data_IF_045332060805
#
_entry.id   IF_045332060805
#
_cell.length_a   1.000
_cell.length_b   1.000
_cell.length_c   1.000
_cell.angle_alpha   90.00
_cell.angle_beta   90.00
_cell.angle_gamma   90.00
#
_symmetry.space_group_name_H-M   'P 1'
#
loop_
_entity.id
_entity.type
_entity.pdbx_description
1 polymer ?
#
# COMPACT_ATOMS: atom_id res chain seq x y z
N UNK A 1 28.07 -61.06 -47.25
CA UNK A 1 28.98 -61.93 -46.66
C UNK A 1 28.99 -62.13 -45.37
N UNK A 2 28.73 -62.48 -44.73
CA UNK A 2 29.03 -63.06 -42.85
C UNK A 2 28.03 -62.47 -42.32
N UNK A 3 27.12 -62.84 -41.55
CA UNK A 3 26.26 -63.72 -41.24
C UNK A 3 26.79 -64.28 -39.87
N UNK A 4 25.71 -64.93 -39.16
CA UNK A 4 25.47 -65.62 -37.72
C UNK A 4 25.46 -64.79 -36.53
N UNK A 5 24.46 -64.88 -35.71
CA UNK A 5 23.43 -65.92 -35.41
C UNK A 5 22.43 -65.27 -34.07
N UNK A 6 21.13 -65.97 -34.25
CA UNK A 6 20.22 -65.90 -33.60
C UNK A 6 20.26 -67.37 -32.45
N UNK A 7 19.10 -67.82 -31.27
CA UNK A 7 18.04 -67.38 -31.30
C UNK A 7 18.34 -68.16 -29.39
N UNK A 8 16.61 -68.02 -28.71
CA UNK A 8 16.59 -68.98 -28.32
C UNK A 8 14.98 -68.27 -27.46
N UNK A 9 13.45 -68.39 -27.70
CA UNK A 9 12.92 -69.70 -27.57
C UNK A 9 13.13 -70.28 -26.11
N UNK A 10 11.85 -70.18 -25.41
CA UNK A 10 11.26 -70.73 -23.89
C UNK A 10 9.62 -71.16 -24.56
N UNK A 11 9.69 -71.75 -24.60
CA UNK A 11 8.19 -72.90 -24.84
C UNK A 11 7.07 -72.55 -23.63
N UNK A 12 5.87 -72.53 -23.75
CA UNK A 12 4.69 -72.80 -23.15
C UNK A 12 4.74 -73.93 -21.87
N UNK A 13 4.04 -73.54 -20.94
CA UNK A 13 2.66 -74.63 -20.73
C UNK A 13 2.62 -74.52 -19.08
N UNK A 14 1.97 -73.68 -18.67
CA UNK A 14 0.80 -73.90 -18.02
C UNK A 14 -0.46 -73.77 -17.20
N UNK A 15 -2.03 -74.41 -17.17
CA UNK A 15 -2.83 -74.02 -16.82
C UNK A 15 -2.95 -73.49 -15.47
N UNK A 16 -3.92 -72.43 -15.49
CA UNK A 16 -5.03 -71.76 -14.69
C UNK A 16 -6.15 -71.39 -14.63
N UNK A 17 -7.56 -71.92 -15.31
CA UNK A 17 -8.62 -70.69 -15.02
C UNK A 17 -8.76 -69.56 -14.26
N UNK A 18 -8.82 -68.42 -14.58
CA UNK A 18 -9.80 -67.32 -13.80
C UNK A 18 -10.42 -66.80 -15.30
N UNK A 19 -12.03 -66.62 -15.16
CA UNK A 19 -13.00 -65.81 -15.52
C UNK A 19 -12.63 -64.66 -15.19
N UNK A 20 -12.09 -63.89 -16.76
CA UNK A 20 -12.31 -62.43 -16.83
C UNK A 20 -13.42 -61.78 -16.75
N UNK A 21 -13.64 -61.19 -15.87
CA UNK A 21 -15.17 -60.21 -15.61
C UNK A 21 -14.62 -58.93 -16.69
N UNK A 22 -15.59 -59.55 -17.26
CA UNK A 22 -15.95 -58.48 -18.45
C UNK A 22 -16.18 -57.37 -18.39
N UNK A 23 -16.81 -57.50 -16.66
CA UNK A 23 -17.91 -55.75 -16.53
C UNK A 23 -15.92 -54.39 -15.92
N UNK A 24 -14.97 -55.05 -15.44
CA UNK A 24 -14.41 -54.13 -15.38
C UNK A 24 -13.08 -53.13 -16.48
N UNK A 25 -13.29 -53.98 -17.86
CA UNK A 25 -13.03 -53.43 -19.00
C UNK A 25 -13.82 -51.80 -19.48
N UNK A 26 -15.22 -52.31 -19.05
CA UNK A 26 -16.35 -51.33 -19.44
C UNK A 26 -16.23 -50.39 -18.22
N UNK A 27 -15.41 -50.36 -17.20
CA UNK A 27 -15.91 -48.84 -15.89
C UNK A 27 -14.50 -47.95 -16.41
N UNK A 28 -13.18 -49.31 -17.14
CA UNK A 28 -12.06 -47.79 -17.35
C UNK A 28 -12.06 -47.34 -18.63
N UNK A 29 -12.66 -47.57 -19.47
CA UNK A 29 -13.12 -46.75 -20.84
C UNK A 29 -14.39 -45.50 -20.11
N UNK A 30 -15.61 -46.31 -19.78
CA UNK A 30 -16.34 -44.75 -19.37
C UNK A 30 -15.47 -43.83 -18.90
N UNK A 31 -14.61 -44.20 -17.60
CA UNK A 31 -13.89 -43.06 -16.76
C UNK A 31 -13.04 -42.27 -17.75
N UNK A 32 -12.62 -43.19 -18.99
CA UNK A 32 -11.62 -42.10 -19.80
C UNK A 32 -12.33 -41.25 -20.40
N UNK A 33 -13.99 -41.66 -21.30
CA UNK A 33 -14.67 -40.84 -22.03
C UNK A 33 -15.20 -40.21 -21.34
N UNK A 34 -15.91 -39.95 -19.95
CA UNK A 34 -15.98 -39.09 -19.15
C UNK A 34 -14.73 -37.62 -18.69
N UNK A 35 -13.81 -38.32 -18.24
CA UNK A 35 -12.80 -37.15 -18.36
C UNK A 35 -12.68 -36.55 -19.42
N UNK A 36 -12.15 -37.02 -20.96
CA UNK A 36 -12.15 -36.30 -22.29
C UNK A 36 -13.37 -35.36 -22.64
N UNK A 37 -14.62 -35.72 -22.37
CA UNK A 37 -15.86 -35.00 -22.33
C UNK A 37 -16.45 -33.99 -21.07
N UNK A 38 -15.02 -33.74 -19.91
CA UNK A 38 -15.56 -32.97 -19.08
C UNK A 38 -14.05 -31.84 -19.35
N UNK A 39 -13.13 -32.79 -19.98
CA UNK A 39 -11.95 -32.01 -20.70
C UNK A 39 -12.88 -30.71 -21.43
N UNK A 40 -13.15 -31.58 -22.54
CA UNK A 40 -14.22 -30.44 -23.86
C UNK A 40 -15.15 -29.81 -23.43
N UNK A 41 -16.21 -29.77 -22.39
CA UNK A 41 -16.57 -28.85 -22.11
C UNK A 41 -16.37 -28.05 -21.07
N UNK A 42 -14.91 -28.00 -20.24
CA UNK A 42 -14.50 -26.87 -19.84
C UNK A 42 -14.25 -25.91 -20.23
N UNK A 43 -12.92 -26.52 -21.68
CA UNK A 43 -12.17 -25.69 -22.73
C UNK A 43 -13.37 -25.22 -23.31
N UNK A 44 -14.84 -25.54 -23.65
CA UNK A 44 -16.11 -24.87 -24.41
C UNK A 44 -16.22 -23.90 -23.63
N UNK A 45 -16.68 -24.00 -22.19
CA UNK A 45 -17.42 -23.10 -21.48
C UNK A 45 -16.34 -21.84 -21.06
N UNK A 46 -14.98 -22.35 -21.32
CA UNK A 46 -13.93 -21.04 -21.14
C UNK A 46 -13.88 -20.26 -22.25
N UNK A 47 -13.85 -20.72 -23.41
CA UNK A 47 -13.86 -19.88 -25.21
C UNK A 47 -15.31 -19.51 -24.65
N UNK A 48 -16.55 -19.89 -24.24
CA UNK A 48 -17.92 -19.44 -24.26
C UNK A 48 -18.01 -18.24 -23.50
N UNK A 49 -17.25 -18.22 -22.67
CA UNK A 49 -16.90 -16.98 -21.34
C UNK A 49 -15.96 -15.77 -22.36
N UNK A 50 -14.74 -16.28 -22.50
CA UNK A 50 -14.28 -15.58 -23.15
C UNK A 50 -14.27 -15.25 -24.53
N UNK A 51 -15.57 -15.12 -25.31
CA UNK A 51 -16.56 -14.63 -26.19
C UNK A 51 -17.22 -13.70 -25.78
N UNK A 52 -18.18 -14.25 -24.82
CA UNK A 52 -18.91 -12.64 -24.22
C UNK A 52 -18.17 -11.87 -23.40
N UNK A 53 -17.13 -12.21 -22.98
CA UNK A 53 -16.02 -10.78 -22.63
C UNK A 53 -15.96 -9.77 -23.85
N UNK A 54 -15.26 -10.12 -24.62
CA UNK A 54 -14.79 -9.35 -25.85
C UNK A 54 -16.27 -9.22 -26.93
N UNK A 55 -17.64 -9.88 -26.67
CA UNK A 55 -18.91 -8.88 -27.26
C UNK A 55 -18.90 -7.82 -26.07
N UNK A 56 -19.04 -8.18 -25.13
CA UNK A 56 -19.55 -6.81 -23.91
C UNK A 56 -18.33 -5.89 -24.10
N UNK A 57 -17.18 -5.98 -24.30
CA UNK A 57 -15.90 -5.08 -24.63
C UNK A 57 -16.19 -4.24 -25.75
N UNK A 58 -16.88 -4.94 -26.98
CA UNK A 58 -17.01 -4.55 -28.45
C UNK A 58 -18.01 -3.39 -28.38
N UNK A 59 -18.93 -3.91 -27.81
CA UNK A 59 -20.72 -3.14 -27.08
C UNK A 59 -19.99 -1.46 -26.81
N UNK A 60 -19.26 -2.11 -25.66
CA UNK A 60 -18.83 -0.87 -24.75
C UNK A 60 -18.16 0.54 -25.60
N UNK A 61 -17.28 0.01 -26.44
CA UNK A 61 -16.47 0.69 -27.30
C UNK A 61 -17.24 1.24 -28.33
N UNK A 62 -18.16 0.55 -29.03
CA UNK A 62 -19.78 1.05 -30.21
C UNK A 62 -20.24 2.22 -29.20
N UNK A 63 -20.44 2.36 -27.73
CA UNK A 63 -21.30 3.34 -26.97
C UNK A 63 -20.61 3.95 -26.75
N UNK A 64 -19.44 4.46 -26.11
CA UNK A 64 -18.38 4.85 -25.98
C UNK A 64 -18.50 6.36 -27.32
N UNK A 65 -18.00 5.65 -28.95
CA UNK A 65 -17.80 5.90 -29.85
C UNK A 65 -19.36 7.16 -30.18
N UNK A 66 -20.29 6.52 -30.22
CA UNK A 66 -21.34 7.39 -30.23
C UNK A 66 -21.85 8.49 -29.41
N UNK A 67 -21.80 8.22 -28.32
CA UNK A 67 -21.53 9.31 -27.03
C UNK A 67 -20.34 10.58 -27.70
N UNK A 68 -19.05 10.05 -27.86
CA UNK A 68 -18.19 11.23 -28.17
C UNK A 68 -19.05 11.77 -29.51
N UNK A 69 -19.12 10.99 -30.84
CA UNK A 69 -20.13 11.78 -31.44
C UNK A 69 -21.00 12.42 -31.54
N UNK A 70 -21.99 12.34 -30.07
CA UNK A 70 -22.96 13.49 -30.12
C UNK A 70 -22.57 14.54 -29.64
N UNK A 71 -21.37 13.91 -28.28
CA UNK A 71 -20.83 15.15 -27.78
C UNK A 71 -19.87 16.59 -29.02
N UNK A 72 -19.70 16.32 -30.13
CA UNK A 72 -19.15 17.04 -31.23
C UNK A 72 -20.31 17.20 -32.23
N UNK A 73 -21.05 16.84 -32.25
CA UNK A 73 -22.62 17.65 -32.65
C UNK A 73 -23.06 18.94 -32.28
N UNK A 74 -23.22 18.52 -30.44
CA UNK A 74 -23.79 19.47 -29.72
C UNK A 74 -22.60 21.38 -29.68
N UNK A 75 -21.43 20.71 -30.44
CA UNK A 75 -20.53 21.66 -30.30
C UNK A 75 -20.19 22.72 -31.50
N UNK A 76 -20.89 22.70 -32.55
CA UNK A 76 -21.19 23.54 -33.78
C UNK A 76 -22.02 24.17 -33.75
N UNK A 77 -21.93 25.33 -32.52
CA UNK A 77 -21.93 26.99 -32.57
C UNK A 77 -20.95 27.38 -32.03
N UNK A 78 -20.70 28.47 -33.24
CA UNK A 78 -19.64 29.42 -33.32
C UNK A 78 -20.27 30.20 -31.66
N UNK A 79 -19.39 30.79 -30.58
CA UNK A 79 -19.50 31.51 -29.72
C UNK A 79 -19.53 33.11 -29.94
N UNK A 80 -19.95 34.12 -30.52
CA UNK A 80 -20.32 34.90 -30.79
C UNK A 80 -19.29 36.04 -29.37
N UNK A 81 -18.22 36.34 -29.10
CA UNK A 81 -17.74 36.84 -28.20
C UNK A 81 -18.57 38.17 -28.25
N UNK A 82 -18.94 38.54 -26.78
CA UNK A 82 -20.21 39.90 -26.06
C UNK A 82 -19.16 40.24 -24.73
N UNK A 83 -18.07 42.05 -25.62
CA UNK A 83 -17.60 42.57 -24.90
C UNK A 83 -18.52 43.06 -23.73
N UNK A 84 -18.10 43.07 -22.49
CA UNK A 84 -18.76 44.50 -21.96
C UNK A 84 -17.90 45.24 -20.43
N UNK A 85 -17.52 46.00 -20.54
CA UNK A 85 -16.75 46.66 -19.49
C UNK A 85 -17.10 47.24 -18.24
N UNK A 86 -16.24 47.70 -16.94
CA UNK A 86 -17.08 47.83 -15.82
C UNK A 86 -17.80 48.58 -15.13
N UNK A 87 -18.64 48.77 -14.29
CA UNK A 87 -18.65 49.95 -13.08
C UNK A 87 -19.32 49.26 -12.19
N UNK A 88 -19.39 50.25 -10.92
CA UNK A 88 -20.19 50.58 -9.53
C UNK A 88 -20.65 49.60 -8.96
N UNK A 89 -19.73 49.78 -7.22
CA UNK A 89 -20.12 49.69 -5.96
C UNK A 89 -21.58 50.24 -5.64
N UNK A 90 -22.32 49.45 -4.53
CA UNK A 90 -22.87 50.10 -3.51
C UNK A 90 -22.31 49.85 -2.30
N UNK A 91 -21.84 50.89 -1.25
CA UNK A 91 -21.77 50.82 0.12
C UNK A 91 -22.99 49.74 0.99
N UNK A 92 -23.07 49.35 2.55
CA UNK A 92 -23.63 49.45 3.24
C UNK A 92 -23.12 49.46 4.65
N UNK A 93 -23.35 50.23 5.35
CA UNK A 93 -22.97 50.43 6.62
C UNK A 93 -23.47 49.15 8.01
N UNK A 94 -22.78 49.69 9.10
CA UNK A 94 -23.11 49.11 10.12
C UNK A 94 -24.04 48.89 10.91
N UNK A 95 -24.70 47.94 11.51
CA UNK A 95 -24.65 48.10 13.12
C UNK A 95 -23.86 46.83 14.10
N UNK A 96 -23.86 47.79 14.98
CA UNK A 96 -22.98 46.81 16.41
C UNK A 96 -23.89 46.76 17.29
N UNK A 97 -24.00 45.54 17.91
CA UNK A 97 -24.86 45.48 19.27
C UNK A 97 -23.53 44.56 20.33
N UNK A 98 -23.26 45.85 21.40
CA UNK A 98 -22.36 45.18 22.35
C UNK A 98 -23.09 44.27 23.47
N UNK A 99 -21.93 43.38 24.07
CA UNK A 99 -22.41 42.63 24.97
C UNK A 99 -20.99 41.96 26.16
N UNK A 100 -21.42 42.21 27.28
CA UNK A 100 -20.52 42.00 28.35
C UNK A 100 -19.63 41.34 28.87
N UNK A 101 -18.46 41.45 28.89
CA UNK A 101 -17.34 41.11 30.18
C UNK A 101 -18.16 39.60 30.84
N UNK A 102 -17.23 39.00 31.53
CA UNK A 102 -17.16 38.36 32.46
C UNK A 102 -15.27 37.89 32.44
N UNK A 103 -14.61 37.99 33.75
CA UNK A 103 -13.68 38.29 33.76
C UNK A 103 -12.39 37.06 34.23
N UNK A 104 -11.21 37.34 34.40
CA UNK A 104 -10.28 36.31 34.64
C UNK A 104 -9.31 36.10 35.56
N UNK A 105 -10.42 34.75 36.19
CA UNK A 105 -9.56 34.04 36.88
C UNK A 105 -9.83 32.38 37.31
N UNK A 106 -8.94 31.77 36.58
CA UNK A 106 -8.34 30.55 36.39
C UNK A 106 -6.92 30.47 35.88
N UNK A 107 -5.92 30.83 36.56
CA UNK A 107 -4.70 30.74 36.57
C UNK A 107 -4.61 30.39 37.97
N UNK A 108 -3.52 29.28 37.88
CA UNK A 108 -2.79 28.80 40.08
C UNK A 108 -3.98 27.61 40.37
N UNK A 109 -3.76 26.31 39.75
CA UNK A 109 -4.14 24.82 40.50
C UNK A 109 -3.59 24.14 39.91
N UNK A 110 -2.31 23.71 39.73
CA UNK A 110 -1.63 22.40 39.77
C UNK A 110 0.24 22.50 39.51
N UNK A 111 0.87 23.45 40.94
CA UNK A 111 1.80 22.82 40.83
C UNK A 111 1.77 21.98 41.76
N UNK A 112 2.84 21.29 41.87
CA UNK A 112 3.56 19.89 43.04
C UNK A 112 2.45 19.01 42.38
N UNK A 113 3.45 18.07 41.88
CA UNK A 113 3.98 16.97 42.74
C UNK A 113 5.12 15.62 41.19
N UNK A 114 6.20 15.06 41.79
CA UNK A 114 6.68 14.37 41.44
C UNK A 114 7.72 14.84 40.12
N UNK A 115 8.45 15.15 40.90
CA UNK A 115 10.31 15.60 40.19
C UNK A 115 11.01 14.11 40.56
N UNK A 116 10.92 13.17 39.67
CA UNK A 116 11.78 11.99 39.60
C UNK A 116 12.67 12.27 38.56
N UNK A 117 14.25 11.96 38.68
CA UNK A 117 15.19 12.08 37.77
C UNK A 117 15.27 11.88 36.28
N UNK A 118 14.64 12.39 35.64
CA UNK A 118 14.87 11.83 34.11
C UNK A 118 16.74 11.46 34.06
N UNK A 119 17.07 10.65 33.71
CA UNK A 119 18.64 10.60 33.38
C UNK A 119 19.03 10.81 31.64
N UNK A 120 19.70 12.19 31.78
CA UNK A 120 20.79 12.31 30.60
C UNK A 120 20.45 12.11 29.59
N UNK A 121 19.47 12.10 28.58
CA UNK A 121 19.11 11.74 27.30
C UNK A 121 18.60 13.01 26.43
N UNK A 122 19.54 14.62 27.20
CA UNK A 122 19.20 15.57 26.04
C UNK A 122 20.67 16.66 25.89
N UNK A 123 21.97 15.60 25.75
CA UNK A 123 22.74 16.12 25.63
C UNK A 123 23.71 15.45 23.85
N UNK A 124 22.58 14.62 23.26
CA UNK A 124 23.27 14.25 21.92
C UNK A 124 22.38 15.31 21.11
N UNK A 125 21.79 16.50 21.07
CA UNK A 125 20.96 16.90 19.94
C UNK A 125 21.32 18.28 19.98
N UNK A 126 21.85 19.19 20.81
CA UNK A 126 23.42 20.32 21.04
C UNK A 126 23.82 20.28 20.06
N UNK A 127 23.68 20.78 18.94
CA UNK A 127 24.32 21.12 17.29
C UNK A 127 23.56 20.64 16.23
N UNK A 128 22.39 20.74 15.95
CA UNK A 128 21.83 21.27 14.75
C UNK A 128 22.60 22.17 14.19
N UNK A 129 23.68 22.07 13.20
CA UNK A 129 24.27 22.84 12.62
C UNK A 129 23.20 23.65 11.92
N UNK A 130 22.66 24.60 11.51
CA UNK A 130 21.37 25.55 10.82
C UNK A 130 21.98 25.41 9.56
N UNK A 131 22.03 24.34 8.46
CA UNK A 131 22.48 24.21 7.48
C UNK A 131 21.65 25.52 6.16
N UNK A 132 20.66 25.53 7.31
CA UNK A 132 19.45 26.46 5.77
C UNK A 132 20.58 28.11 6.07
N UNK A 133 21.61 28.22 6.55
CA UNK A 133 22.54 29.65 6.65
C UNK A 133 23.93 29.32 5.51
N UNK A 134 23.88 28.22 4.80
CA UNK A 134 25.44 27.94 4.02
C UNK A 134 24.56 28.39 2.82
N UNK A 135 25.56 29.05 1.69
CA UNK A 135 25.79 29.60 0.53
C UNK A 135 25.51 28.27 -0.58
N UNK A 136 25.55 27.08 -0.19
CA UNK A 136 25.50 26.10 -1.08
C UNK A 136 24.16 25.73 -0.58
N UNK A 137 23.22 25.55 0.55
CA UNK A 137 21.86 25.58 0.89
C UNK A 137 21.17 26.31 -0.07
N UNK A 138 21.15 28.26 0.02
CA UNK A 138 20.71 29.23 -0.71
C UNK A 138 20.71 28.64 -2.33
N UNK A 139 21.63 28.22 -2.72
CA UNK A 139 21.62 28.32 -4.18
C UNK A 139 21.10 27.09 -4.81
N UNK A 140 21.49 25.93 -4.22
CA UNK A 140 20.48 24.49 -4.15
C UNK A 140 18.48 24.80 -4.31
N UNK A 141 18.98 25.92 -2.84
CA UNK A 141 17.27 25.85 -3.26
C UNK A 141 16.98 26.79 -4.09
N UNK A 142 17.54 27.89 -4.10
CA UNK A 142 16.70 29.12 -5.45
C UNK A 142 16.72 27.77 -6.86
N UNK A 143 18.39 27.22 -7.21
CA UNK A 143 18.02 26.57 -8.33
C UNK A 143 16.68 25.58 -8.35
N UNK A 144 16.49 25.33 -7.20
CA UNK A 144 15.11 24.38 -7.29
C UNK A 144 13.90 24.83 -7.41
N UNK A 145 13.83 26.08 -6.51
CA UNK A 145 12.23 27.16 -6.69
C UNK A 145 12.41 27.33 -8.17
N UNK A 146 13.57 27.81 -9.22
CA UNK A 146 13.54 28.07 -10.51
C UNK A 146 13.40 26.92 -11.12
N UNK A 147 13.24 25.66 -10.64
CA UNK A 147 13.65 24.94 -11.68
C UNK A 147 15.08 24.30 -12.47
N UNK A 148 15.68 25.43 -11.91
CA UNK A 148 17.08 25.12 -12.92
C UNK A 148 17.89 24.06 -12.99
N UNK A 149 18.04 23.42 -13.79
CA UNK A 149 18.01 21.99 -13.91
C UNK A 149 19.83 21.85 -14.19
N UNK A 150 20.03 22.93 -14.86
CA UNK A 150 21.40 23.53 -15.27
C UNK A 150 22.44 23.51 -13.69
N UNK A 151 22.05 24.41 -13.34
CA UNK A 151 22.26 24.85 -11.90
C UNK A 151 22.24 23.81 -10.90
N UNK A 152 21.27 22.96 -10.91
CA UNK A 152 21.48 21.99 -9.92
C UNK A 152 22.30 20.65 -9.75
N UNK A 153 22.49 20.75 -11.40
CA UNK A 153 23.47 19.57 -11.46
C UNK A 153 24.56 19.94 -11.00
N UNK A 154 24.84 21.32 -11.68
CA UNK A 154 26.23 22.01 -11.79
C UNK A 154 26.63 21.51 -9.78
N UNK A 155 25.92 21.98 -9.39
CA UNK A 155 25.89 22.37 -7.68
C UNK A 155 26.05 20.73 -7.43
N UNK A 156 24.98 19.61 -7.28
CA UNK A 156 25.41 18.73 -7.25
C UNK A 156 26.58 17.42 -7.50
N UNK A 157 27.41 18.51 -8.18
CA UNK A 157 28.89 17.95 -9.37
C UNK A 157 29.66 18.74 -7.93
N UNK A 158 29.56 19.59 -7.67
CA UNK A 158 30.93 21.24 -7.05
C UNK A 158 30.80 20.79 -5.66
N UNK A 159 29.48 20.15 -4.71
CA UNK A 159 29.26 19.76 -3.14
C UNK A 159 29.63 18.03 -3.00
N UNK A 160 30.46 17.96 -2.04
CA UNK A 160 30.89 16.75 -1.67
C UNK A 160 29.39 16.23 -1.13
N UNK A 161 29.52 14.66 -1.81
CA UNK A 161 28.37 13.95 -1.57
C UNK A 161 28.06 13.38 0.06
N UNK A 162 28.83 14.05 0.84
CA UNK A 162 28.71 13.88 2.50
C UNK A 162 27.95 14.96 3.16
N UNK A 163 28.27 16.25 2.33
CA UNK A 163 27.18 17.52 2.49
C UNK A 163 26.21 17.69 2.02
N UNK A 164 25.97 16.86 0.24
CA UNK A 164 24.85 16.62 0.13
C UNK A 164 23.74 16.25 0.95
N UNK A 165 24.27 14.89 1.54
CA UNK A 165 23.34 14.30 2.79
C UNK A 165 22.58 14.70 3.44
N UNK A 166 23.18 16.40 4.15
CA UNK A 166 22.14 17.06 5.10
C UNK A 166 22.10 18.33 4.63
N UNK A 167 22.27 18.93 2.97
CA UNK A 167 21.46 19.55 2.41
C UNK A 167 20.49 19.27 1.57
N UNK A 168 20.30 18.62 1.30
CA UNK A 168 19.31 17.85 -0.02
C UNK A 168 18.05 17.28 1.06
N UNK A 169 17.72 16.40 2.22
CA UNK A 169 17.20 16.12 2.91
C UNK A 169 16.12 17.70 3.46
N UNK A 170 17.44 18.48 3.66
CA UNK A 170 16.93 19.79 4.28
C UNK A 170 15.72 20.84 3.48
N UNK A 171 16.70 20.73 1.99
CA UNK A 171 15.59 21.39 0.55
C UNK A 171 14.47 20.78 0.83
N UNK A 172 14.46 19.36 0.39
CA UNK A 172 13.06 18.54 0.88
C UNK A 172 12.35 18.95 1.91
N UNK A 173 12.64 18.83 2.88
CA UNK A 173 11.71 19.43 4.15
C UNK A 173 11.29 20.81 4.42
N UNK A 174 11.75 22.03 3.52
CA UNK A 174 11.83 23.13 3.29
C UNK A 174 10.72 23.32 2.07
N UNK A 175 10.78 22.53 0.95
CA UNK A 175 9.69 22.66 -0.46
C UNK A 175 8.60 21.97 -0.25
N UNK A 176 8.63 20.67 0.28
CA UNK A 176 7.60 19.73 0.25
C UNK A 176 6.25 20.03 1.00
N UNK A 177 5.96 20.75 1.97
CA UNK A 177 4.98 21.39 2.75
C UNK A 177 4.09 22.05 2.04
N UNK A 178 4.97 22.90 0.54
CA UNK A 178 4.14 23.03 -0.32
C UNK A 178 3.55 22.13 -1.47
N UNK A 179 2.32 21.74 -1.06
CA UNK A 179 1.40 20.82 -2.83
C UNK A 179 2.06 20.85 -3.53
N UNK A 180 2.88 21.33 -4.02
CA UNK A 180 3.77 20.87 -5.93
C UNK A 180 4.65 20.37 -5.71
N UNK A 181 3.86 18.74 -6.23
CA UNK A 181 4.73 17.69 -6.11
C UNK A 181 6.25 17.78 -7.38
N UNK A 182 6.15 19.11 -8.00
CA UNK A 182 7.13 19.72 -9.08
C UNK A 182 7.92 19.53 -8.54
N UNK A 183 8.41 20.63 -7.44
CA UNK A 183 9.69 20.68 -6.40
C UNK A 183 10.04 19.08 -6.42
N UNK A 184 9.70 18.45 -5.63
CA UNK A 184 10.33 17.21 -5.00
C UNK A 184 10.53 16.34 -6.51
N UNK A 185 9.54 16.29 -7.54
CA UNK A 185 9.85 15.73 -8.59
C UNK A 185 10.70 16.12 -9.43
N UNK A 186 11.26 17.19 -9.34
CA UNK A 186 12.83 17.91 -9.80
C UNK A 186 13.82 17.51 -8.58
N UNK A 187 13.66 17.60 -7.83
CA UNK A 187 14.84 17.01 -7.05
C UNK A 187 14.98 15.88 -7.24
N UNK A 188 14.19 15.04 -7.52
CA UNK A 188 14.55 13.20 -7.18
C UNK A 188 14.77 13.00 -9.06
N UNK A 189 14.13 13.69 -10.00
CA UNK A 189 14.95 13.40 -11.35
C UNK A 189 16.27 13.96 -11.39
N UNK A 190 16.33 14.66 -11.21
CA UNK A 190 17.80 15.17 -11.06
C UNK A 190 18.92 14.27 -9.99
N UNK A 191 18.45 13.95 -8.61
CA UNK A 191 19.32 13.26 -7.87
C UNK A 191 19.58 11.84 -8.55
N UNK A 192 18.85 11.19 -9.60
CA UNK A 192 18.48 9.95 -10.14
C UNK A 192 19.40 10.13 -11.50
N UNK A 193 19.51 10.91 -12.00
CA UNK A 193 20.24 11.18 -13.20
C UNK A 193 21.58 11.58 -12.68
N UNK A 194 21.55 12.27 -11.46
CA UNK A 194 23.30 12.39 -10.81
C UNK A 194 23.75 11.43 -10.09
N UNK A 195 23.27 10.32 -9.72
CA UNK A 195 23.37 9.45 -8.60
C UNK A 195 22.35 7.94 -9.12
N UNK A 196 22.37 7.32 -10.09
CA UNK A 196 21.59 6.46 -10.75
C UNK A 196 21.50 5.31 -9.74
N UNK A 197 21.84 4.92 -8.42
CA UNK A 197 21.77 4.24 -7.46
C UNK A 197 20.54 4.56 -6.85
N UNK A 198 20.22 5.67 -6.62
CA UNK A 198 18.77 6.35 -6.04
C UNK A 198 17.95 5.55 -6.70
N UNK A 199 17.84 5.14 -8.24
CA UNK A 199 16.36 4.40 -8.43
C UNK A 199 16.14 2.87 -7.88
N UNK A 200 17.65 2.25 -7.17
CA UNK A 200 17.70 1.16 -6.65
C UNK A 200 16.24 1.33 -5.26
N UNK A 201 16.34 2.50 -5.05
CA UNK A 201 15.42 2.93 -3.33
C UNK A 201 14.57 3.82 -3.69
N UNK A 202 14.31 4.64 -4.70
CA UNK A 202 13.21 5.23 -5.11
C UNK A 202 13.17 5.58 -6.74
N UNK A 203 11.51 5.11 -6.92
CA UNK A 203 11.16 5.33 -8.32
C UNK A 203 10.13 6.74 -8.52
N UNK A 204 10.12 7.39 -9.46
CA UNK A 204 9.16 8.36 -10.17
C UNK A 204 7.32 7.86 -10.79
N UNK A 205 6.78 7.44 -10.39
CA UNK A 205 5.18 7.25 -11.05
C UNK A 205 4.48 8.70 -10.96
N UNK A 206 4.18 8.92 -12.46
CA UNK A 206 3.64 10.20 -12.54
C UNK A 206 4.44 11.75 -12.05
N UNK A 207 5.58 11.31 -11.99
CA UNK A 207 6.36 12.30 -11.46
C UNK A 207 6.19 12.48 -9.52
N UNK A 208 5.26 11.76 -9.31
CA UNK A 208 5.84 11.25 -7.51
C UNK A 208 6.75 10.10 -6.91
N UNK A 209 7.37 10.58 -6.64
CA UNK A 209 8.72 9.91 -5.44
C UNK A 209 7.93 8.53 -5.19
N UNK A 210 7.91 7.43 -5.56
CA UNK A 210 7.68 5.87 -4.44
C UNK A 210 8.64 5.19 -4.03
N UNK A 211 8.77 4.62 -3.06
CA UNK A 211 10.01 4.13 -2.51
C UNK A 211 9.67 2.35 -2.98
N UNK A 212 10.75 2.03 -3.34
CA UNK A 212 11.44 0.61 -4.16
C UNK A 212 11.90 -0.01 -3.08
N UNK A 213 11.47 -1.43 -3.10
CA UNK A 213 11.63 -2.24 -2.16
C UNK A 213 13.05 -1.93 -1.29
N UNK A 214 14.37 -1.90 -1.54
CA UNK A 214 15.99 -2.02 -1.04
C UNK A 214 15.62 -0.18 -0.45
N UNK A 215 14.56 0.92 -0.22
CA UNK A 215 14.03 1.99 -0.05
C UNK A 215 13.75 1.78 1.49
N UNK A 216 12.46 0.49 1.40
CA UNK A 216 11.92 0.13 2.18
C UNK A 216 12.80 -0.90 3.31
N UNK A 217 13.40 -1.61 2.84
CA UNK A 217 14.41 -2.18 3.62
C UNK A 217 15.03 -1.54 4.74
N UNK A 218 15.87 -0.29 4.11
CA UNK A 218 16.55 0.59 5.21
C UNK A 218 15.14 1.29 6.24
N UNK A 219 14.00 1.29 5.84
CA UNK A 219 13.33 2.07 6.06
C UNK A 219 12.85 0.92 7.71
N UNK A 220 12.75 -0.46 7.11
CA UNK A 220 12.46 -1.25 8.11
C UNK A 220 13.68 -1.56 9.19
N UNK A 221 14.83 -1.20 9.01
CA UNK A 221 16.01 -1.52 9.83
C UNK A 221 15.83 0.12 10.52
N UNK A 222 15.90 1.09 10.13
CA UNK A 222 15.43 2.45 10.69
C UNK A 222 14.43 1.96 11.91
N UNK A 223 13.12 1.14 11.75
CA UNK A 223 12.35 1.15 12.53
C UNK A 223 12.54 0.08 13.53
N UNK A 224 13.21 -0.94 13.18
CA UNK A 224 13.63 -1.82 14.44
C UNK A 224 15.08 -1.28 15.47
N UNK A 225 15.71 -0.72 14.67
CA UNK A 225 16.46 0.62 15.55
C UNK A 225 16.10 1.73 16.74
N UNK A 226 14.84 1.83 16.06
CA UNK A 226 13.87 2.58 16.74
C UNK A 226 13.31 2.10 17.81
N UNK A 227 12.89 0.53 18.20
CA UNK A 227 12.72 -0.49 18.85
C UNK A 227 10.87 -0.06 18.34
N UNK A 228 10.68 0.06 17.30
CA UNK A 228 9.30 0.58 16.99
C UNK A 228 8.63 -0.83 16.60
N UNK A 229 9.48 -1.05 15.53
CA UNK A 229 9.29 -3.04 14.87
C UNK A 229 9.80 -3.72 15.83
N UNK A 230 9.15 -4.94 16.35
CA UNK A 230 9.56 -6.13 17.17
C UNK A 230 9.82 -7.19 16.62
N UNK A 231 8.98 -7.63 15.38
CA UNK A 231 8.84 -8.53 15.13
C UNK A 231 9.95 -8.70 13.84
N UNK A 232 10.65 -10.03 12.80
CA UNK A 232 11.01 -9.80 11.95
C UNK A 232 10.04 -9.54 10.66
N UNK A 233 10.82 -8.69 10.04
CA UNK A 233 10.24 -8.42 8.73
C UNK A 233 10.71 -8.07 7.73
N UNK A 234 10.30 -9.25 6.76
CA UNK A 234 11.21 -9.44 5.20
C UNK A 234 10.62 -8.03 3.83
N UNK A 235 11.35 -7.57 3.45
CA UNK A 235 10.89 -7.06 2.22
C UNK A 235 11.01 -8.03 1.22
N UNK A 236 9.80 -7.90 0.42
CA UNK A 236 9.87 -8.51 -0.80
C UNK A 236 9.93 -8.25 -2.33
N UNK A 237 10.49 -8.52 -3.10
CA UNK A 237 10.73 -7.50 -4.63
C UNK A 237 9.64 -7.97 -5.29
N UNK A 238 9.07 -9.24 -5.31
CA UNK A 238 8.21 -9.96 -5.59
C UNK A 238 7.23 -11.25 -4.89
N UNK A 239 6.07 -11.54 -5.87
CA UNK A 239 5.49 -12.72 -5.09
C UNK A 239 6.19 -14.00 -4.88
N UNK A 240 7.25 -14.02 -5.80
CA UNK A 240 8.49 -15.61 -5.35
C UNK A 240 8.86 -15.24 -4.47
N UNK A 241 10.03 -13.75 -4.01
CA UNK A 241 10.41 -13.85 -3.42
C UNK A 241 9.78 -13.65 -1.52
N UNK A 242 8.86 -13.51 -2.12
CA UNK A 242 7.90 -13.79 -0.90
C UNK A 242 7.50 -15.16 -0.46
N UNK A 243 6.92 -16.19 -1.48
CA UNK A 243 6.90 -17.57 -1.17
C UNK A 243 8.29 -18.56 -0.79
N UNK A 244 8.87 -17.90 -1.22
CA UNK A 244 10.42 -18.45 -0.55
C UNK A 244 10.57 -18.25 0.85
N UNK A 245 10.66 -16.99 1.30
CA UNK A 245 10.35 -16.67 2.39
C UNK A 245 9.91 -16.82 3.72
N UNK A 246 7.90 -17.49 3.13
CA UNK A 246 7.25 -17.59 3.92
C UNK A 246 7.02 -19.23 4.12
N UNK A 247 8.10 -19.79 2.56
CA UNK A 247 8.20 -21.73 2.90
C UNK A 247 9.21 -21.87 4.13
N UNK A 248 10.72 -20.52 4.30
CA UNK A 248 11.53 -21.06 5.15
C UNK A 248 10.88 -20.79 6.40
N UNK A 249 9.93 -20.23 6.74
CA UNK A 249 8.94 -19.79 8.44
C UNK A 249 8.30 -21.26 8.88
N UNK A 250 8.14 -21.74 7.99
CA UNK A 250 6.90 -22.91 8.48
C UNK A 250 7.16 -24.15 9.54
N UNK A 251 8.40 -24.13 9.62
CA UNK A 251 8.70 -24.80 10.85
C UNK A 251 8.96 -23.97 12.20
N UNK A 252 9.19 -22.90 12.09
CA UNK A 252 9.34 -21.92 12.92
C UNK A 252 7.84 -21.93 14.55
N UNK A 253 8.33 -22.20 15.54
CA UNK A 253 7.93 -22.21 16.73
C UNK A 253 6.68 -21.63 17.21
N UNK A 254 5.69 -22.35 17.92
CA UNK A 254 4.26 -21.40 18.25
C UNK A 254 4.73 -20.02 19.18
N UNK A 255 3.99 -18.88 18.79
CA UNK A 255 4.61 -17.61 19.26
C UNK A 255 5.23 -16.91 18.30
N UNK A 256 5.94 -17.77 17.31
CA UNK A 256 6.78 -17.09 16.15
C UNK A 256 5.59 -15.85 15.59
N UNK A 257 6.04 -14.55 15.26
CA UNK A 257 5.65 -13.31 14.70
C UNK A 257 6.60 -12.99 13.75
N UNK A 258 5.77 -12.92 12.60
CA UNK A 258 6.78 -12.49 11.11
C UNK A 258 5.96 -11.34 10.38
N UNK A 259 6.47 -10.55 9.98
CA UNK A 259 5.71 -9.33 8.79
C UNK A 259 6.38 -9.16 7.22
N UNK A 260 5.59 -8.77 6.07
CA UNK A 260 6.65 -9.12 5.51
C UNK A 260 5.49 -7.57 4.51
N UNK A 261 6.61 -7.60 3.55
CA UNK A 261 6.15 -6.00 2.47
C UNK A 261 6.05 -6.56 1.61
N UNK A 262 5.07 -6.92 0.52
CA UNK A 262 5.21 -7.81 -0.62
C UNK A 262 4.99 -6.71 -1.80
N UNK A 263 5.80 -6.56 -2.61
CA UNK A 263 5.54 -5.97 -3.89
C UNK A 263 4.99 -6.21 -4.74
N UNK A 264 3.43 -6.19 -5.27
CA UNK A 264 3.00 -6.81 -5.86
C UNK A 264 2.92 -6.18 -7.62
N UNK A 265 3.74 -7.09 -8.30
CA UNK A 265 3.63 -6.48 -9.58
C UNK A 265 2.65 -7.30 -10.31
N UNK A 266 2.01 -7.18 -11.34
CA UNK A 266 1.46 -7.60 -12.48
C UNK A 266 2.08 -8.19 -13.68
N UNK A 267 1.76 -9.33 -14.08
CA UNK A 267 2.51 -9.69 -15.54
C UNK A 267 1.97 -8.60 -16.52
N UNK A 268 0.89 -7.94 -16.73
CA UNK A 268 0.93 -7.48 -17.94
C UNK A 268 1.30 -6.27 -17.67
N UNK A 269 1.66 -5.34 -18.52
CA UNK A 269 2.43 -4.26 -18.72
C UNK A 269 1.48 -3.13 -18.28
N UNK A 270 1.14 -2.74 -16.82
CA UNK A 270 -0.02 -2.35 -16.24
C UNK A 270 1.01 -0.94 -15.43
N UNK A 271 0.23 0.00 -15.59
CA UNK A 271 1.24 1.24 -14.75
C UNK A 271 0.96 1.33 -12.88
N UNK A 272 0.59 0.31 -13.18
CA UNK A 272 0.23 0.22 -10.96
C UNK A 272 1.47 -1.42 -11.31
N UNK A 273 2.56 -1.35 -11.46
CA UNK A 273 3.88 -2.33 -11.08
C UNK A 273 4.67 -2.33 -9.88
N UNK A 274 3.94 -0.98 -9.12
CA UNK A 274 4.59 -0.81 -8.12
C UNK A 274 3.84 -0.80 -6.70
N UNK A 275 3.02 -1.20 -6.86
CA UNK A 275 1.53 -1.62 -5.44
C UNK A 275 2.66 -2.33 -4.43
N UNK A 276 2.38 -2.42 -3.29
CA UNK A 276 3.00 -2.83 -1.67
C UNK A 276 1.92 -3.09 -1.37
N UNK A 277 2.03 -4.10 -0.56
CA UNK A 277 0.99 -5.02 0.71
C UNK A 277 1.90 -5.02 1.77
N UNK A 278 1.29 -4.98 2.95
CA UNK A 278 1.68 -5.55 3.84
C UNK A 278 1.32 -7.10 4.43
N UNK A 279 1.79 -7.74 5.09
CA UNK A 279 1.14 -9.61 5.56
C UNK A 279 2.02 -9.49 6.87
N UNK A 280 1.33 -9.42 8.15
CA UNK A 280 1.17 -10.13 9.22
C UNK A 280 1.17 -11.45 9.72
N UNK A 281 2.31 -12.14 10.28
CA UNK A 281 1.42 -13.71 10.43
C UNK A 281 1.96 -13.86 11.89
N UNK A 282 1.50 -14.73 12.55
CA UNK A 282 2.21 -15.48 14.04
C UNK A 282 1.43 -16.78 13.83
N UNK A 283 2.29 -17.82 14.24
CA UNK A 283 2.73 -19.34 14.69
C UNK A 283 1.53 -19.38 15.35
N UNK A 284 0.80 -20.30 15.81
CA UNK A 284 -0.09 -20.68 16.73
C UNK A 284 0.10 -22.25 16.94
N UNK A 285 0.09 -22.45 18.23
CA UNK A 285 -0.46 -24.08 18.38
C UNK A 285 -0.99 -24.91 17.16
N UNK A 286 -1.98 -24.41 16.47
CA UNK A 286 -3.23 -24.85 15.54
C UNK A 286 -2.67 -24.63 14.11
N UNK A 287 -1.63 -23.60 14.05
CA UNK A 287 -1.48 -23.44 12.45
C UNK A 287 -1.03 -21.76 12.57
N UNK A 288 -1.66 -21.18 11.33
CA UNK A 288 -1.25 -19.84 10.94
C UNK A 288 -2.30 -19.15 11.30
N UNK A 289 -2.47 -17.32 11.76
CA UNK A 289 -2.71 -16.89 11.30
C UNK A 289 -2.16 -15.52 10.68
N UNK A 290 -2.66 -15.29 9.84
CA UNK A 290 -2.24 -14.48 8.65
C UNK A 290 -3.38 -13.00 8.45
N UNK A 291 -2.78 -11.77 8.40
CA UNK A 291 -3.64 -10.41 8.18
C UNK A 291 -2.45 -9.83 7.12
N UNK A 292 -3.24 -9.59 6.16
CA UNK A 292 -3.36 -8.97 4.67
C UNK A 292 -3.91 -7.36 4.64
N UNK A 293 -3.09 -6.82 5.00
CA UNK A 293 -4.24 -5.68 5.04
C UNK A 293 -4.01 -3.94 3.68
N UNK A 294 -4.42 -4.66 2.88
CA UNK A 294 -4.16 -3.56 1.94
C UNK A 294 -4.62 -2.28 1.95
N UNK A 295 -4.69 -0.82 1.72
CA UNK A 295 -4.88 0.12 2.10
C UNK A 295 -5.56 0.15 0.95
N UNK A 296 -5.20 0.36 -0.11
CA UNK A 296 -5.76 0.91 -1.03
C UNK A 296 -7.05 0.09 -1.61
N UNK A 297 -7.04 -1.24 -1.40
CA UNK A 297 -7.79 -2.05 -1.99
C UNK A 297 -7.92 -2.57 -3.55
N UNK A 298 -6.85 -1.75 -3.91
CA UNK A 298 -7.07 -2.23 -5.84
C UNK A 298 -6.90 -3.42 -6.45
N UNK A 299 -7.75 -3.42 -7.47
CA UNK A 299 -7.97 -4.44 -8.18
C UNK A 299 -6.78 -5.22 -8.96
N UNK A 300 -6.08 -4.35 -9.24
CA UNK A 300 -4.66 -4.71 -9.30
C UNK A 300 -3.89 -6.15 -8.49
N UNK A 301 -4.79 -6.00 -7.57
CA UNK A 301 -4.10 -7.43 -6.36
C UNK A 301 -5.10 -8.56 -6.51
N UNK A 302 -5.79 -8.84 -7.60
CA UNK A 302 -5.99 -9.90 -8.23
C UNK A 302 -4.90 -11.25 -8.32
N UNK A 303 -4.05 -10.73 -8.80
CA UNK A 303 -2.76 -11.80 -8.58
C UNK A 303 -2.30 -12.51 -7.31
N UNK A 304 -2.73 -11.46 -6.12
CA UNK A 304 -2.09 -11.85 -5.34
C UNK A 304 -3.00 -12.48 -4.55
N UNK A 305 -4.29 -12.58 -4.37
CA UNK A 305 -5.46 -13.61 -3.87
C UNK A 305 -5.60 -14.72 -4.73
N UNK A 306 -4.71 -14.64 -6.03
CA UNK A 306 -4.31 -16.11 -6.23
C UNK A 306 -3.00 -17.05 -5.76
N UNK A 307 -2.18 -16.37 -5.61
CA UNK A 307 -1.26 -16.66 -4.65
C UNK A 307 -1.34 -16.79 -3.41
N UNK A 308 -1.87 -16.06 -2.75
CA UNK A 308 -2.41 -16.44 -1.40
C UNK A 308 -2.99 -17.44 -1.17
N UNK A 309 -3.93 -18.28 -2.51
CA UNK A 309 -4.28 -19.35 -2.69
C UNK A 309 -3.24 -20.30 -2.22
N UNK A 310 -2.20 -20.27 -2.28
CA UNK A 310 -1.00 -21.69 -2.46
C UNK A 310 -0.56 -21.50 -1.02
N UNK A 311 -0.77 -19.54 -0.18
CA UNK A 311 -0.70 -19.90 1.22
C UNK A 311 -1.55 -20.79 1.60
N UNK A 312 -2.93 -20.42 1.55
CA UNK A 312 -3.99 -21.23 2.07
C UNK A 312 -4.36 -22.38 1.92
N UNK A 313 -3.17 -23.36 1.00
CA UNK A 313 -3.34 -24.70 1.16
C UNK A 313 -2.12 -25.22 2.00
N UNK A 314 -1.84 -24.51 2.96
CA UNK A 314 -0.61 -24.31 3.99
C UNK A 314 -1.93 -24.30 4.89
N UNK A 315 -2.20 -25.85 5.48
CA UNK A 315 -3.26 -26.80 6.32
C UNK A 315 -3.50 -25.66 7.79
N UNK A 316 -4.31 -25.70 8.26
CA UNK A 316 -4.58 -24.90 9.66
C UNK A 316 -4.24 -23.57 9.35
N UNK A 317 -4.94 -22.72 8.22
CA UNK A 317 -4.42 -21.23 8.30
C UNK A 317 -5.61 -20.40 8.58
N UNK A 318 -5.63 -19.14 9.82
CA UNK A 318 -6.80 -18.25 9.11
C UNK A 318 -6.10 -17.23 8.64
N UNK A 319 -7.39 -16.46 7.46
CA UNK A 319 -6.51 -15.67 6.64
C UNK A 319 -7.31 -14.99 6.62
N UNK A 320 -6.77 -13.97 7.44
CA UNK A 320 -8.08 -12.88 7.10
C UNK A 320 -7.21 -11.09 6.01
N UNK A 321 -8.28 -10.62 5.71
CA UNK A 321 -8.09 -9.65 4.12
C UNK A 321 -8.64 -8.64 4.47
N UNK A 322 -8.43 -7.42 4.38
CA UNK A 322 -9.18 -6.24 4.41
C UNK A 322 -8.34 -4.82 4.36
N UNK A 323 -8.79 -3.93 5.13
CA UNK A 323 -8.20 -2.34 5.05
C UNK A 323 -8.44 -1.71 4.11
N UNK A 324 -9.20 -2.32 2.81
CA UNK A 324 -9.32 -1.29 1.78
C UNK A 324 -9.95 0.40 1.68
N UNK A 325 -10.03 1.31 1.01
CA UNK A 325 -10.33 2.41 0.79
C UNK A 325 -9.46 3.57 2.19
N UNK A 326 -8.93 3.15 2.15
CA UNK A 326 -7.93 4.24 3.43
C UNK A 326 -6.78 5.02 2.87
N UNK A 327 -6.35 4.16 1.85
CA UNK A 327 -5.05 4.59 0.71
C UNK A 327 -6.08 5.45 -0.08
N UNK A 328 -6.08 6.86 -0.26
CA UNK A 328 -6.70 7.42 -2.14
C UNK A 328 -5.59 7.84 -2.59
N UNK A 329 -4.31 7.93 -2.72
CA UNK A 329 -3.07 8.43 -4.11
C UNK A 329 -2.65 7.11 -3.98
N UNK A 330 -1.93 7.18 -5.30
CA UNK A 330 -0.91 5.66 -5.46
C UNK A 330 0.36 5.40 -5.55
N UNK A 331 0.84 6.12 -4.44
CA UNK A 331 2.11 6.27 -3.86
C UNK A 331 2.50 5.92 -3.35
N UNK A 332 1.73 5.88 -1.91
CA UNK A 332 1.52 6.13 -0.69
C UNK A 332 1.50 4.60 -0.14
N UNK A 333 1.01 3.54 -0.74
CA UNK A 333 1.39 2.47 -0.34
C UNK A 333 2.35 1.43 0.07
N UNK A 334 3.60 2.12 0.15
CA UNK A 334 4.78 1.63 1.01
C UNK A 334 4.75 1.85 2.56
N UNK A 335 4.21 3.09 2.50
CA UNK A 335 3.89 4.00 3.95
C UNK A 335 3.02 3.58 4.83
N UNK A 336 1.90 2.71 3.55
CA UNK A 336 0.74 2.47 4.80
C UNK A 336 1.41 0.75 5.21
N UNK A 337 2.27 0.40 4.49
CA UNK A 337 2.81 -1.34 5.00
C UNK A 337 3.67 -1.10 5.75
N UNK A 338 4.51 0.19 5.93
CA UNK A 338 5.54 0.52 7.30
C UNK A 338 4.92 0.56 8.69
N UNK A 339 3.18 1.70 8.21
CA UNK A 339 2.56 1.62 9.64
C UNK A 339 1.73 0.50 10.23
N UNK A 340 1.36 -0.21 9.03
CA UNK A 340 0.22 -1.50 9.28
C UNK A 340 1.50 -2.41 10.33
N UNK A 341 2.43 -2.78 9.64
CA UNK A 341 2.59 -3.72 10.25
C UNK A 341 3.96 -3.36 11.55
N UNK A 342 4.35 -2.03 11.99
CA UNK A 342 4.72 -1.14 13.43
C UNK A 342 3.26 -1.85 13.67
N UNK A 343 1.78 -1.19 13.67
CA UNK A 343 0.81 -1.04 14.73
C UNK A 343 0.55 -3.05 14.56
N UNK A 344 0.82 -3.95 13.92
CA UNK A 344 0.66 -5.26 14.00
C UNK A 344 1.57 -5.43 15.04
N UNK A 345 2.57 -5.44 14.95
CA UNK A 345 4.09 -5.74 15.68
C UNK A 345 3.81 -5.33 17.11
N UNK A 346 2.97 -4.45 17.94
CA UNK A 346 3.00 -3.45 18.63
C UNK A 346 1.24 -4.06 19.43
N UNK A 347 0.36 -4.54 18.42
CA UNK A 347 -1.12 -5.26 19.10
C UNK A 347 -0.93 -6.57 19.70
N UNK A 348 -0.38 -7.21 20.41
CA UNK A 348 0.23 -8.74 20.71
C UNK A 348 -1.30 -9.22 21.17
N UNK A 349 -2.23 -9.01 20.24
CA UNK A 349 -3.73 -10.02 20.43
C UNK A 349 -4.67 -9.44 19.17
N UNK A 350 -4.00 -8.89 17.79
CA UNK A 350 -4.52 -8.30 16.79
C UNK A 350 -5.62 -9.19 16.35
N UNK A 351 -5.36 -10.68 16.44
CA UNK A 351 -6.16 -11.19 15.73
C UNK A 351 -7.24 -11.82 16.50
N UNK A 352 -6.90 -11.55 18.23
CA UNK A 352 -8.55 -11.77 19.04
C UNK A 352 -9.06 -10.85 18.60
N UNK A 353 -8.54 -9.16 18.20
CA UNK A 353 -9.61 -8.15 18.00
C UNK A 353 -9.65 -8.21 16.78
N UNK A 354 -9.35 -8.73 16.04
CA UNK A 354 -9.89 -9.17 14.22
C UNK A 354 -11.45 -9.76 14.58
N UNK A 355 -11.10 -10.99 15.35
CA UNK A 355 -12.32 -11.99 15.08
C UNK A 355 -13.40 -11.66 15.90
N UNK A 356 -13.22 -10.64 16.68
CA UNK A 356 -14.45 -10.16 17.70
C UNK A 356 -15.13 -9.32 16.89
N UNK A 357 -14.46 -8.45 15.69
CA UNK A 357 -14.85 -7.19 15.50
C UNK A 357 -15.07 -7.57 13.57
N UNK A 358 -14.92 -8.52 13.34
CA UNK A 358 -15.76 -9.25 12.23
C UNK A 358 -16.92 -9.74 13.00
N UNK A 359 -18.08 -9.19 12.17
CA UNK A 359 -19.57 -10.26 12.37
C UNK A 359 -19.42 -11.60 12.23
N UNK A 360 -19.49 -12.63 13.13
CA UNK A 360 -19.60 -14.04 12.65
C UNK A 360 -20.37 -14.13 11.36
N UNK A 361 -19.41 -14.65 10.39
CA UNK A 361 -19.94 -14.75 9.17
C UNK A 361 -21.28 -15.30 9.06
N UNK A 362 -22.16 -14.74 8.80
CA UNK A 362 -23.52 -15.70 8.63
C UNK A 362 -23.44 -17.03 8.62
N UNK A 363 -24.10 -17.92 9.23
CA UNK A 363 -24.03 -19.64 8.96
C UNK A 363 -24.95 -19.85 7.67
N UNK A 364 -25.55 -19.12 7.09
CA UNK A 364 -26.66 -19.25 6.13
C UNK A 364 -26.19 -18.22 4.75
N UNK A 365 -24.81 -17.82 4.61
CA UNK A 365 -24.41 -17.02 4.02
C UNK A 365 -23.99 -18.14 2.80
N UNK A 366 -24.67 -18.86 2.01
CA UNK A 366 -24.76 -20.01 0.98
C UNK A 366 -22.96 -20.23 0.72
N UNK A 367 -22.59 -20.94 0.63
CA UNK A 367 -21.57 -21.14 0.16
C UNK A 367 -21.46 -20.87 -1.22
N UNK A 368 -20.73 -20.22 -2.00
CA UNK A 368 -20.69 -19.95 -3.43
C UNK A 368 -20.43 -21.06 -3.90
N UNK A 369 -21.03 -21.90 -4.98
CA UNK A 369 -20.65 -22.79 -5.58
C UNK A 369 -19.52 -23.47 -5.83
N UNK A 370 -19.40 -24.74 -5.56
CA UNK A 370 -17.83 -25.57 -5.11
C UNK A 370 -17.28 -25.50 -6.67
N UNK A 371 -17.24 -24.36 -7.60
CA UNK A 371 -16.21 -24.20 -9.29
C UNK A 371 -15.78 -23.18 -8.58
N UNK A 372 -15.60 -22.60 -7.56
CA UNK A 372 -14.72 -21.37 -6.97
C UNK A 372 -13.91 -21.74 -6.01
N UNK A 373 -13.59 -23.08 -6.11
CA UNK A 373 -12.57 -23.37 -4.94
C UNK A 373 -11.09 -22.53 -4.33
N UNK A 374 -11.08 -21.77 -4.50
CA UNK A 374 -9.75 -21.18 -3.97
C UNK A 374 -10.06 -19.89 -2.51
N UNK A 375 -11.44 -19.43 -2.85
CA UNK A 375 -11.31 -18.31 -1.64
C UNK A 375 -12.56 -18.26 -0.75
N UNK A 376 -12.70 -19.60 -0.27
CA UNK A 376 -14.34 -20.15 0.32
C UNK A 376 -13.43 -19.75 2.12
N UNK A 377 -12.43 -19.83 1.98
CA UNK A 377 -11.55 -19.73 3.62
C UNK A 377 -11.09 -18.50 4.22
N UNK A 378 -11.14 -16.97 3.36
CA UNK A 378 -10.70 -16.20 3.92
C UNK A 378 -11.88 -15.25 4.30
N UNK A 379 -11.11 -14.37 5.52
CA UNK A 379 -11.97 -13.55 6.45
C UNK A 379 -12.16 -12.54 5.82
N UNK A 380 -12.73 -11.73 5.32
CA UNK A 380 -12.67 -10.31 4.78
C UNK A 380 -12.93 -9.21 6.12
N UNK A 381 -11.99 -8.65 6.48
CA UNK A 381 -12.22 -7.35 7.07
C UNK A 381 -12.46 -6.15 6.46
N UNK A 382 -13.88 -5.68 6.77
CA UNK A 382 -13.98 -3.99 6.58
C UNK A 382 -12.93 -3.19 7.00
N UNK A 383 -12.84 -2.54 6.61
CA UNK A 383 -11.75 -1.36 7.12
C UNK A 383 -12.22 -0.50 8.18
N UNK A 384 -13.58 -0.21 8.77
CA UNK A 384 -14.65 0.50 9.44
C UNK A 384 -13.92 -1.34 11.08
N UNK A 385 -13.38 -1.88 10.47
CA UNK A 385 -12.68 -2.98 11.89
C UNK A 385 -11.66 -3.29 11.60
N UNK A 386 -10.98 -2.17 11.18
CA UNK A 386 -9.06 -2.40 11.54
C UNK A 386 -9.06 -1.56 13.02
N UNK A 387 -8.22 -1.94 13.97
CA UNK A 387 -7.62 -0.77 14.90
C UNK A 387 -7.65 0.47 14.68
N UNK A 388 -8.09 1.08 15.57
CA UNK A 388 -7.97 2.28 15.78
C UNK A 388 -6.53 3.11 15.46
N UNK A 389 -5.30 2.72 15.65
CA UNK A 389 -3.99 2.81 15.67
C UNK A 389 -3.80 2.95 13.43
N UNK A 390 -4.59 1.94 13.12
CA UNK A 390 -4.04 2.19 11.51
C UNK A 390 -5.64 2.54 10.90
N UNK A 391 -6.23 3.03 11.79
CA UNK A 391 -7.27 3.74 10.61
C UNK A 391 -7.05 5.36 11.26
N UNK A 392 -6.47 6.32 12.21
CA UNK A 392 -5.61 7.15 12.30
C UNK A 392 -4.90 7.48 10.68
N UNK A 393 -4.72 6.68 9.88
CA UNK A 393 -3.64 7.35 8.94
C UNK A 393 -4.55 7.17 7.62
N UNK A 394 -6.14 6.96 7.74
CA UNK A 394 -6.68 6.87 6.19
C UNK A 394 -7.18 8.17 5.94
N UNK A 395 -6.40 8.41 4.74
CA UNK A 395 -6.77 9.60 3.96
C UNK A 395 -8.33 10.12 3.64
N UNK A 396 -9.16 8.95 3.14
CA UNK A 396 -10.64 8.88 3.64
C UNK A 396 -11.30 9.69 4.40
N UNK A 397 -11.78 10.77 4.15
CA UNK A 397 -12.37 11.61 5.23
C UNK A 397 -13.66 11.07 5.76
N UNK A 398 -14.43 10.33 4.93
CA UNK A 398 -15.77 9.92 4.86
C UNK A 398 -15.79 8.70 6.03
N UNK A 399 -14.77 8.07 5.53
CA UNK A 399 -14.01 6.59 6.03
C UNK A 399 -13.87 7.04 7.31
N UNK A 400 -13.27 7.72 7.90
CA UNK A 400 -12.46 8.49 8.91
C UNK A 400 -14.31 9.02 10.03
N UNK A 401 -15.09 9.51 9.64
CA UNK A 401 -16.27 9.68 10.23
C UNK A 401 -17.05 8.72 10.80
N UNK A 402 -17.42 7.79 9.37
CA UNK A 402 -18.35 6.44 9.30
C UNK A 402 -17.24 5.58 10.54
N UNK A 403 -16.05 5.99 10.80
CA UNK A 403 -15.05 4.90 11.99
C UNK A 403 -15.77 5.70 13.11
N UNK A 404 -15.67 6.69 13.43
CA UNK A 404 -15.39 7.63 14.02
C UNK A 404 -17.16 7.52 14.57
N UNK A 405 -18.27 7.39 13.86
CA UNK A 405 -19.47 7.37 14.55
C UNK A 405 -19.79 5.93 14.82
N UNK A 406 -19.20 5.16 14.06
CA UNK A 406 -19.21 3.46 15.04
C UNK A 406 -18.56 3.08 16.15
N UNK A 407 -17.36 3.60 16.49
CA UNK A 407 -16.31 3.50 17.28
C UNK A 407 -16.61 4.58 18.29
N UNK A 408 -17.05 5.58 18.22
CA UNK A 408 -16.73 6.92 19.09
C UNK A 408 -15.67 7.64 18.95
N UNK A 409 -15.46 9.09 19.47
CA UNK A 409 -14.18 9.65 19.42
C UNK A 409 -12.99 8.59 20.97
N UNK A 410 -12.50 7.58 20.80
CA UNK A 410 -11.47 6.92 21.76
C UNK A 410 -10.01 7.52 21.87
N UNK A 411 -9.90 7.48 22.88
CA UNK A 411 -8.04 7.73 23.22
C UNK A 411 -7.33 6.96 22.18
N UNK A 412 -6.26 8.05 21.85
CA UNK A 412 -5.43 6.96 20.79
C UNK A 412 -4.04 7.20 21.13
N UNK A 413 -2.74 6.59 22.09
CA UNK A 413 -1.75 6.78 22.35
C UNK A 413 -0.63 7.85 21.40
N UNK A 414 -0.85 8.75 22.06
CA UNK A 414 -0.05 10.00 21.11
C UNK A 414 1.86 9.80 21.74
N UNK A 415 2.68 9.92 20.75
CA UNK A 415 4.21 10.40 21.42
C UNK A 415 4.45 11.08 23.22
N UNK A 416 3.41 11.82 23.39
CA UNK A 416 3.66 12.94 24.92
C UNK A 416 2.59 12.68 25.24
N UNK A 417 1.66 12.53 24.55
CA UNK A 417 -0.13 12.91 25.63
C UNK A 417 -0.65 11.61 24.82
N UNK A 418 -1.78 11.03 25.71
CA UNK A 418 -2.82 10.65 24.98
C UNK A 418 -3.72 11.90 24.23
N UNK A 419 -4.06 11.26 23.15
CA UNK A 419 -5.26 12.54 22.53
C UNK A 419 -6.33 11.90 21.78
N UNK A 420 -7.67 12.39 21.44
CA UNK A 420 -8.63 11.65 21.08
C UNK A 420 -8.39 11.41 19.45
N UNK A 421 -9.22 10.96 18.97
CA UNK A 421 -9.15 9.85 17.40
C UNK A 421 -9.23 11.38 16.62
N UNK A 422 -10.37 12.36 17.10
CA UNK A 422 -10.57 13.53 16.72
C UNK A 422 -9.20 14.73 16.05
N UNK A 423 -9.05 14.71 17.28
CA UNK A 423 -7.70 15.86 17.67
C UNK A 423 -6.61 15.64 17.19
N UNK A 424 -6.49 14.02 16.75
CA UNK A 424 -5.44 13.70 16.02
C UNK A 424 -5.91 13.87 14.34
N UNK A 425 -6.93 13.40 13.94
CA UNK A 425 -7.21 13.40 12.74
C UNK A 425 -7.21 15.23 12.10
N UNK A 426 -7.61 16.15 13.11
CA UNK A 426 -7.86 17.46 12.71
C UNK A 426 -6.47 17.92 12.73
N UNK A 427 -5.71 17.41 12.99
CA UNK A 427 -4.35 17.99 13.02
C UNK A 427 -3.40 17.94 12.09
N UNK A 428 -4.08 16.40 10.95
CA UNK A 428 -3.32 16.51 9.70
C UNK A 428 -4.20 16.52 8.60
N UNK A 429 -5.46 17.50 8.82
CA UNK A 429 -6.45 17.57 7.95
C UNK A 429 -6.04 18.80 7.06
N UNK A 430 -6.24 18.97 6.00
CA UNK A 430 -5.76 19.90 4.62
C UNK A 430 -6.92 19.61 3.41
N UNK A 431 -7.71 21.27 3.30
CA UNK A 431 -8.18 21.51 2.31
C UNK A 431 -7.49 21.34 0.48
N UNK A 432 -7.68 20.37 0.23
CA UNK A 432 -7.15 20.54 -1.22
C UNK A 432 -8.11 21.28 -2.24
N UNK A 433 -8.09 22.01 -2.46
CA UNK A 433 -8.50 23.35 -3.93
C UNK A 433 -8.30 23.44 -4.65
N UNK A 434 -8.49 22.24 -5.60
CA UNK A 434 -8.75 22.29 -7.38
C UNK A 434 -8.64 23.19 -7.81
N UNK A 435 -8.23 23.58 -8.84
CA UNK A 435 -8.46 25.18 -9.61
C UNK A 435 -10.17 25.27 -10.38
N UNK A 436 -10.75 23.73 -10.48
CA UNK A 436 -11.64 23.26 -11.21
C UNK A 436 -12.72 22.58 -9.79
N UNK A 437 -12.27 22.07 -8.74
CA UNK A 437 -12.56 20.75 -8.17
C UNK A 437 -13.47 21.13 -6.76
N UNK A 438 -14.67 20.34 -6.70
CA UNK A 438 -15.10 20.64 -4.67
C UNK A 438 -13.95 20.84 -4.05
N UNK A 439 -13.86 21.67 -3.16
CA UNK A 439 -12.63 21.26 -2.08
C UNK A 439 -12.31 19.82 -1.45
N UNK A 440 -11.62 19.30 -1.13
CA UNK A 440 -11.50 18.15 -0.98
C UNK A 440 -10.66 18.02 0.42
N UNK A 441 -11.08 17.76 2.00
CA UNK A 441 -10.50 17.22 3.42
C UNK A 441 -9.66 16.20 2.83
N UNK A 442 -8.51 16.11 3.25
CA UNK A 442 -7.74 14.90 3.45
C UNK A 442 -7.10 14.91 4.26
N UNK A 443 -6.59 13.57 5.32
CA UNK A 443 -5.87 13.66 6.19
C UNK A 443 -4.14 13.41 5.47
N UNK A 444 -3.47 14.38 5.95
CA UNK A 444 -2.22 14.14 4.95
C UNK A 444 -0.68 13.57 6.06
N UNK A 445 -1.49 13.06 7.00
CA UNK A 445 0.08 12.46 7.63
C UNK A 445 0.53 11.14 7.31
N UNK A 446 -0.08 10.55 6.28
CA UNK A 446 0.88 9.53 5.52
C UNK A 446 1.63 9.99 4.38
N UNK A 447 1.22 11.50 3.93
CA UNK A 447 2.12 12.07 3.01
C UNK A 447 3.08 12.38 3.72
N UNK A 448 3.32 13.44 5.38
CA UNK A 448 3.93 13.77 5.96
C UNK A 448 5.08 12.69 6.41
N UNK A 449 4.60 11.22 6.68
CA UNK A 449 5.46 10.14 7.05
C UNK A 449 6.55 9.97 5.49
N UNK A 450 5.63 9.94 4.86
CA UNK A 450 6.64 9.54 3.27
C UNK A 450 7.64 10.49 2.81
N UNK A 451 7.54 11.84 3.47
CA UNK A 451 8.34 12.89 2.95
C UNK A 451 9.77 12.45 3.89
N UNK A 452 9.51 12.05 5.44
CA UNK A 452 9.97 11.75 6.76
C UNK A 452 10.85 10.64 6.16
N UNK A 453 10.29 10.00 5.79
CA UNK A 453 10.89 8.27 5.16
C UNK A 453 11.79 8.55 3.65
N UNK A 454 11.89 9.33 2.88
CA UNK A 454 12.00 10.08 1.64
C UNK A 454 13.52 10.64 2.10
N UNK A 455 13.24 11.33 3.24
CA UNK A 455 14.48 12.11 3.68
C UNK A 455 15.49 11.06 4.29
N UNK A 456 15.18 10.64 4.88
CA UNK A 456 15.75 8.95 5.79
C UNK A 456 16.55 8.30 4.40
N UNK A 457 16.04 8.07 3.63
CA UNK A 457 16.58 7.29 2.56
C UNK A 457 17.70 7.80 1.82
N UNK A 458 17.19 8.76 1.26
CA UNK A 458 18.44 10.12 0.98
C UNK A 458 19.73 10.27 1.36
N UNK A 459 19.69 10.65 2.73
CA UNK A 459 20.31 10.57 3.77
C UNK A 459 21.52 9.08 3.95
N UNK A 460 20.98 8.04 3.99
CA UNK A 460 21.61 6.61 3.91
C UNK A 460 22.19 6.68 2.75
N UNK A 461 21.72 7.31 1.02
CA UNK A 461 22.14 6.56 -0.25
C UNK A 461 23.61 7.59 -0.32
N UNK A 462 23.29 8.66 0.00
CA UNK A 462 24.39 9.93 -0.32
C UNK A 462 25.56 9.93 0.80
N UNK A 463 25.21 9.62 2.06
CA UNK A 463 26.52 8.84 2.64
C UNK A 463 27.18 7.69 2.59
N UNK A 464 26.98 6.71 1.97
CA UNK A 464 27.14 5.38 2.08
C UNK A 464 26.92 4.57 0.72
N UNK A 465 26.63 5.02 -0.44
CA UNK A 465 26.85 4.99 -1.62
C UNK A 465 28.09 5.66 -2.22
N UNK A 466 28.97 4.86 -2.84
CA UNK A 466 30.73 5.22 -3.05
C UNK A 466 30.76 6.21 -4.13
#
# INVERSE_FOLDING_TARGET
>A
MNNITNPLDIKANNTNNYNFDTDKLGHLNRHRISANNSKMTCVQKIKDFVTNIFEKISLFFKDLKESIQEYFKKDKNPLKAETTDPSTSPTADNTIAKSKKTSPELLKANAAVSQIPTPVIEEALKEELDLSLTPEYEKLLDAVNKKDKEAFQDLLSKIPKQKLADLIPEILRKVAPRLSNQETAFIFQNLIEKFPEVKEYMTLHNDNPILAPKGVEILVDYLKEKGSLKVDCFVCNDIADFIQKWEGIQSAQAGSKFSFIVRCRSEFPSPFTNHMTPIYAEKTEKGWNVLHSDAAGDFSSIPITVYFAQIIKTPDIAFYSGGSGRQRDPTSCPVFCLRDIVQCSNHPDIFQYLSKSVPAQDPNLEKEPEDSNIISDMITVKSLNMPIEMMTVTQNKELLEEYQAKHGDDKVKGLKKTVTFSEKMQKHQFTIIGKNATPKTVNNLIHERGLKYQRIILRHILQNSP
#
